data_IF_541827288241
#
_entry.id   IF_541827288241
#
_cell.length_a   1.000
_cell.length_b   1.000
_cell.length_c   1.000
_cell.angle_alpha   90.00
_cell.angle_beta   90.00
_cell.angle_gamma   90.00
#
_symmetry.space_group_name_H-M   'P 1'
#
loop_
_entity.id
_entity.type
_entity.pdbx_description
1 polymer ?
#
# COMPACT_ATOMS: atom_id res chain seq x y z
N UNK A 1 21.59 2.54 -18.64
CA UNK A 1 20.01 3.10 -18.42
C UNK A 1 18.83 2.44 -17.75
N UNK A 2 18.98 1.43 -16.92
CA UNK A 2 17.56 0.88 -16.42
C UNK A 2 16.37 1.99 -16.88
N UNK A 3 15.61 1.01 -17.37
CA UNK A 3 14.04 1.01 -17.74
C UNK A 3 13.46 0.37 -17.09
N UNK A 4 12.32 1.10 -15.92
CA UNK A 4 11.57 0.80 -15.15
C UNK A 4 10.05 0.02 -16.00
N UNK A 5 9.99 -1.27 -15.87
CA UNK A 5 8.80 -2.00 -16.69
C UNK A 5 7.42 -1.75 -14.98
N UNK A 6 6.51 -1.80 -15.69
CA UNK A 6 5.32 -2.37 -14.89
C UNK A 6 5.34 -3.31 -14.20
N UNK A 7 6.01 -4.14 -14.78
CA UNK A 7 6.34 -5.67 -14.58
C UNK A 7 7.09 -5.77 -13.22
N UNK A 8 7.41 -5.01 -13.10
CA UNK A 8 8.66 -4.91 -11.35
C UNK A 8 7.85 -4.56 -10.17
N UNK A 9 6.79 -3.74 -10.62
CA UNK A 9 5.83 -2.94 -9.15
C UNK A 9 5.43 -4.21 -8.69
N UNK A 10 5.62 -4.47 -7.18
CA UNK A 10 4.33 -5.35 -6.50
C UNK A 10 4.52 -4.22 -4.86
N UNK A 11 2.71 -4.84 -4.59
CA UNK A 11 2.28 -4.06 -3.57
C UNK A 11 2.02 -5.33 -3.08
N UNK A 12 2.71 -4.97 -1.55
CA UNK A 12 2.86 -6.53 -0.53
C UNK A 12 2.17 -5.62 0.77
N UNK A 13 1.27 -7.04 1.53
CA UNK A 13 0.73 -6.28 2.81
C UNK A 13 0.22 -7.91 3.23
N UNK A 14 -1.11 -7.90 4.18
CA UNK A 14 -1.75 -9.20 4.22
C UNK A 14 -2.68 -9.56 3.41
N UNK A 15 -2.73 -9.06 1.95
CA UNK A 15 -2.99 -9.14 1.27
C UNK A 15 -2.45 -9.31 -0.17
N UNK A 16 -2.86 -10.01 -1.37
CA UNK A 16 -2.50 -10.54 -2.46
C UNK A 16 -2.93 -9.95 -3.98
N UNK A 17 -2.68 -8.97 -4.43
CA UNK A 17 -2.88 -8.23 -5.75
C UNK A 17 -2.74 -9.27 -7.05
N UNK A 18 -3.03 -9.52 -7.26
CA UNK A 18 -2.62 -10.66 -8.79
C UNK A 18 -1.93 -9.62 -9.61
N UNK A 19 -2.75 -8.48 -9.94
CA UNK A 19 -2.49 -7.91 -11.09
C UNK A 19 -2.99 -6.63 -10.54
N UNK A 20 -1.92 -5.61 -10.82
CA UNK A 20 -2.14 -4.09 -10.38
C UNK A 20 -2.70 -3.55 -11.91
N UNK A 21 -3.84 -2.66 -11.85
CA UNK A 21 -4.31 -1.81 -12.36
C UNK A 21 -4.09 -0.66 -12.62
N UNK A 22 -4.17 -0.42 -11.56
CA UNK A 22 -3.60 1.69 -11.50
C UNK A 22 -3.15 1.58 -10.30
N UNK A 23 -2.20 2.36 -10.01
CA UNK A 23 -0.98 2.81 -8.82
C UNK A 23 -0.90 4.28 -8.80
N UNK A 24 -1.23 4.90 -8.08
CA UNK A 24 -0.88 6.37 -7.57
C UNK A 24 -0.39 7.02 -5.91
N UNK A 25 0.95 7.39 -6.26
CA UNK A 25 1.38 8.56 -5.27
C UNK A 25 1.02 9.66 -5.09
N UNK A 26 0.69 9.89 -4.09
CA UNK A 26 0.36 11.51 -4.37
C UNK A 26 1.26 12.34 -2.86
N UNK A 27 1.59 13.06 -3.57
CA UNK A 27 3.15 13.63 -2.41
C UNK A 27 2.27 15.46 -2.23
N UNK A 28 1.93 16.06 -1.55
CA UNK A 28 1.71 17.35 -1.50
C UNK A 28 2.74 18.14 -0.27
N UNK A 29 3.02 19.46 0.15
CA UNK A 29 3.86 19.74 0.50
C UNK A 29 2.85 19.92 1.88
N UNK A 30 3.96 19.44 3.18
CA UNK A 30 3.08 19.57 4.47
C UNK A 30 1.98 18.64 4.42
N UNK A 31 2.11 18.02 3.84
CA UNK A 31 1.07 16.49 3.93
C UNK A 31 1.28 15.44 4.08
N UNK A 32 0.97 14.19 4.74
CA UNK A 32 1.68 12.63 4.62
C UNK A 32 1.24 12.58 3.25
N UNK A 33 2.40 11.44 2.11
CA UNK A 33 2.02 11.35 1.45
C UNK A 33 0.52 10.38 1.37
N UNK A 34 -0.38 9.82 0.42
CA UNK A 34 -1.40 8.70 0.29
C UNK A 34 -1.04 8.20 -1.03
N UNK A 35 -1.53 7.02 -0.78
CA UNK A 35 -1.51 6.23 -1.78
C UNK A 35 -3.05 5.45 -2.57
N UNK A 36 -3.21 5.49 -3.69
CA UNK A 36 -3.97 4.68 -4.29
C UNK A 36 -3.73 3.56 -4.91
N UNK A 37 -4.14 2.40 -4.68
CA UNK A 37 -4.02 1.05 -5.68
C UNK A 37 -5.34 0.90 -6.15
N UNK A 38 -5.63 0.35 -7.28
CA UNK A 38 -6.42 -0.34 -7.96
C UNK A 38 -5.94 -1.26 -8.62
N UNK A 39 -6.63 -3.14 -8.43
CA UNK A 39 -6.39 -4.35 -9.34
C UNK A 39 -7.13 -5.46 -9.01
N UNK A 40 -6.85 -6.78 -9.14
CA UNK A 40 -7.15 -7.57 -9.17
C UNK A 40 -6.82 -8.58 -8.00
N UNK A 41 -7.78 -9.35 -7.43
CA UNK A 41 -7.64 -10.16 -6.46
C UNK A 41 -8.28 -11.31 -6.55
N UNK A 42 -7.62 -12.85 -6.19
CA UNK A 42 -8.74 -13.82 -6.38
C UNK A 42 -9.92 -13.73 -5.22
N UNK A 43 -10.99 -14.53 -6.05
CA UNK A 43 -12.28 -14.31 -4.99
C UNK A 43 -12.26 -15.85 -4.14
N UNK A 44 -10.91 -15.76 -3.61
CA UNK A 44 -10.59 -17.15 -2.93
C UNK A 44 -11.31 -16.23 -1.43
N UNK A 45 -12.05 -15.19 -0.70
CA UNK A 45 -11.39 -14.63 0.72
C UNK A 45 -13.06 -14.14 0.58
N UNK A 46 -14.16 -14.34 1.41
CA UNK A 46 -15.61 -13.27 1.37
C UNK A 46 -14.78 -12.04 1.48
N UNK A 47 -15.47 -10.81 0.46
CA UNK A 47 -15.20 -9.21 0.74
C UNK A 47 -15.41 -8.59 2.16
N UNK A 48 -16.01 -8.92 2.91
CA UNK A 48 -16.45 -8.66 4.36
C UNK A 48 -14.97 -8.71 5.28
N UNK A 49 -14.83 -10.24 5.24
CA UNK A 49 -13.42 -10.58 5.66
C UNK A 49 -11.99 -9.98 5.22
N UNK A 50 -12.27 -9.14 3.74
CA UNK A 50 -11.36 -8.60 3.55
C UNK A 50 -10.78 -7.13 3.57
N UNK A 51 -11.80 -6.52 4.10
CA UNK A 51 -12.09 -5.26 4.23
C UNK A 51 -11.76 -4.86 5.38
N UNK A 52 -12.37 -6.25 6.42
CA UNK A 52 -12.10 -6.24 7.96
C UNK A 52 -10.21 -6.47 8.30
N UNK A 53 -9.87 -7.34 7.77
CA UNK A 53 -8.33 -8.01 7.45
C UNK A 53 -7.70 -6.63 6.86
N UNK A 54 -7.84 -6.12 6.04
CA UNK A 54 -6.98 -4.38 5.26
C UNK A 54 -7.02 -3.47 6.22
N UNK A 55 -8.17 -3.33 6.87
CA UNK A 55 -8.41 -1.79 7.74
C UNK A 55 -6.77 -1.69 8.63
N UNK A 56 -6.00 -0.76 8.65
CA UNK A 56 -4.97 -0.23 9.52
C UNK A 56 -3.73 -0.96 9.40
N UNK A 57 -3.87 -1.90 8.08
CA UNK A 57 -2.60 -2.92 7.84
C UNK A 57 -1.33 -2.05 7.47
N UNK A 58 -0.35 -2.50 7.57
CA UNK A 58 0.87 -1.68 6.63
C UNK A 58 0.67 -2.21 5.15
N UNK A 59 0.81 -1.47 3.76
CA UNK A 59 1.09 -1.20 3.13
C UNK A 59 2.44 -0.73 2.28
N UNK A 60 3.24 -1.94 1.85
CA UNK A 60 4.22 -1.25 0.87
C UNK A 60 4.42 -1.82 -0.58
N UNK A 61 5.02 -0.19 -1.34
CA UNK A 61 5.32 -0.57 -2.67
C UNK A 61 6.60 -1.14 -2.86
N UNK A 62 7.23 -2.06 -3.53
CA UNK A 62 8.72 -2.75 -3.72
C UNK A 62 8.91 -2.70 -5.48
N UNK A 63 9.76 -2.06 -5.90
CA UNK A 63 10.54 -2.30 -6.96
C UNK A 63 10.83 -4.06 -6.72
N UNK A 64 11.28 -4.42 -7.61
CA UNK A 64 11.55 -6.05 -8.01
C UNK A 64 13.02 -5.88 -8.89
N UNK A 65 13.79 -6.22 -8.52
CA UNK A 65 14.93 -7.08 -9.63
C UNK A 65 14.57 -7.63 -10.41
N UNK A 66 15.75 -7.81 -11.59
CA UNK A 66 15.85 -9.09 -12.46
C UNK A 66 16.04 -10.44 -12.21
N UNK A 67 16.24 -10.63 -10.34
CA UNK A 67 16.08 -12.06 -10.32
C UNK A 67 14.87 -12.39 -9.72
N UNK A 68 13.59 -11.07 -9.38
CA UNK A 68 12.69 -11.22 -8.27
C UNK A 68 12.55 -10.86 -7.25
N UNK A 69 13.79 -10.83 -6.65
CA UNK A 69 14.15 -10.04 -4.80
C UNK A 69 13.64 -8.34 -5.28
N UNK A 70 13.05 -8.30 -3.83
CA UNK A 70 12.60 -7.01 -3.79
C UNK A 70 14.16 -6.02 -3.37
N UNK A 71 14.23 -5.17 -4.28
CA UNK A 71 15.06 -3.92 -3.97
C UNK A 71 15.06 -3.60 -2.35
N UNK A 72 16.44 -3.39 -1.98
CA UNK A 72 16.40 -2.29 -0.76
C UNK A 72 15.55 -1.10 -0.11
N UNK A 73 15.21 -0.59 -1.33
CA UNK A 73 14.82 0.90 -0.81
C UNK A 73 13.11 0.81 -1.89
N UNK A 74 11.94 0.61 -0.84
CA UNK A 74 10.87 0.71 -0.93
C UNK A 74 10.27 1.74 -1.62
N UNK A 75 9.41 2.13 -2.53
CA UNK A 75 8.76 3.16 -3.22
C UNK A 75 7.96 4.12 -2.33
N UNK A 76 7.23 2.85 -1.10
CA UNK A 76 6.21 3.57 -0.23
C UNK A 76 6.39 2.60 0.57
N UNK A 77 5.77 3.19 2.06
CA UNK A 77 5.39 2.30 3.32
C UNK A 77 4.42 2.89 4.04
N UNK A 78 2.85 2.97 4.68
CA UNK A 78 2.43 3.37 4.99
C UNK A 78 1.30 2.45 5.47
N UNK A 79 0.27 2.84 5.75
CA UNK A 79 -1.07 2.15 6.43
C UNK A 79 -2.35 2.26 5.65
N UNK A 80 -2.85 0.96 5.51
CA UNK A 80 -4.45 1.40 4.92
C UNK A 80 -5.63 2.44 5.50
N UNK A 81 -5.87 3.00 4.77
CA UNK A 81 -6.98 3.76 5.23
C UNK A 81 -8.40 3.44 5.03
N UNK A 82 -8.68 2.92 3.98
CA UNK A 82 -9.76 2.54 3.18
C UNK A 82 -9.93 1.39 1.99
N UNK A 83 -10.85 0.66 2.04
CA UNK A 83 -10.75 -0.49 1.22
C UNK A 83 -12.30 -1.33 0.18
N UNK A 84 -12.26 -0.75 -0.74
CA UNK A 84 -13.71 -1.15 -1.24
C UNK A 84 -13.21 -2.60 -2.47
N UNK A 85 -13.89 -3.35 -2.15
CA UNK A 85 -14.00 -4.50 -3.01
C UNK A 85 -15.21 -4.67 -3.56
N UNK A 86 -14.96 -5.00 -5.11
CA UNK A 86 -16.13 -5.41 -6.11
C UNK A 86 -16.20 -7.20 -6.79
N UNK A 87 -17.21 -7.56 -6.66
CA UNK A 87 -17.05 -8.78 -7.52
C UNK A 87 -17.56 -8.26 -9.00
N UNK A 88 -16.54 -8.50 -9.99
CA UNK A 88 -16.99 -8.91 -10.95
C UNK A 88 -16.68 -10.19 -11.79
N UNK A 89 -17.52 -10.94 -11.64
CA UNK A 89 -17.89 -12.31 -12.28
C UNK A 89 -17.07 -12.93 -11.09
N UNK A 90 -15.90 -14.01 -11.91
CA UNK A 90 -14.82 -14.94 -11.09
C UNK A 90 -13.87 -14.15 -10.42
N UNK A 91 -13.62 -12.63 -10.47
CA UNK A 91 -12.10 -12.57 -9.60
C UNK A 91 -13.06 -10.95 -8.66
N UNK A 92 -12.48 -10.61 -7.72
CA UNK A 92 -13.12 -9.75 -7.19
C UNK A 92 -11.66 -8.01 -7.63
N UNK A 93 -12.30 -6.92 -8.04
CA UNK A 93 -11.45 -6.01 -8.27
C UNK A 93 -11.19 -5.05 -6.88
N UNK A 94 -10.40 -4.78 -5.98
CA UNK A 94 -10.35 -3.85 -5.36
C UNK A 94 -9.63 -2.65 -5.43
N UNK A 95 -10.06 -1.87 -4.55
CA UNK A 95 -9.65 -0.15 -4.41
C UNK A 95 -8.75 -0.07 -2.89
N UNK A 96 -7.32 0.45 -2.92
CA UNK A 96 -7.10 0.72 -1.51
C UNK A 96 -6.65 2.09 -1.64
N UNK A 97 -6.91 2.85 -0.58
CA UNK A 97 -6.67 3.97 -0.40
C UNK A 97 -5.60 3.92 0.94
N UNK A 98 -4.49 4.20 1.37
CA UNK A 98 -3.57 4.38 2.18
C UNK A 98 -2.40 5.77 2.33
N UNK A 99 -2.25 5.79 3.34
CA UNK A 99 -1.30 6.83 3.85
C UNK A 99 -0.21 6.85 4.47
N UNK A 100 1.00 7.50 3.93
CA UNK A 100 2.28 6.88 5.23
C UNK A 100 2.47 6.21 5.74
N UNK A 101 3.20 5.83 6.72
CA UNK A 101 3.58 5.32 7.91
C UNK A 101 3.93 6.79 9.22
N UNK A 102 4.26 8.09 8.41
CA UNK A 102 4.70 9.14 9.03
C UNK A 102 3.54 9.62 9.65
N UNK A 103 2.09 9.05 9.25
CA UNK A 103 0.58 9.46 9.89
C UNK A 103 0.61 8.92 11.35
N UNK A 104 1.50 7.79 11.82
CA UNK A 104 0.98 7.41 13.19
C UNK A 104 1.30 8.42 14.38
N UNK A 105 2.97 9.05 13.72
CA UNK A 105 3.55 9.80 14.62
C UNK A 105 2.09 11.34 15.31
N UNK A 106 1.35 11.36 14.16
CA UNK A 106 0.12 12.33 14.34
C UNK A 106 -1.19 12.34 16.00
N UNK A 107 -0.96 10.81 15.59
CA UNK A 107 -2.03 10.37 16.36
C UNK A 107 -1.99 10.42 17.92
N UNK A 108 -0.72 10.50 18.16
CA UNK A 108 -0.45 9.87 19.88
C UNK A 108 0.17 11.34 19.99
N UNK A 109 -0.29 12.61 21.06
CA UNK A 109 0.43 13.72 21.12
C UNK A 109 1.65 13.05 22.75
N UNK A 110 3.08 13.02 22.80
CA UNK A 110 3.94 12.99 23.62
C UNK A 110 4.52 14.24 24.17
N UNK A 111 4.63 14.39 25.32
CA UNK A 111 5.44 15.03 26.26
C UNK A 111 6.93 14.15 26.09
N UNK A 112 7.93 15.08 25.55
CA UNK A 112 9.14 14.47 25.75
C UNK A 112 10.12 15.92 26.39
N UNK A 113 11.00 15.31 26.94
CA UNK A 113 12.37 16.62 26.87
C UNK A 113 13.12 16.03 25.77
N UNK A 114 13.92 16.84 25.09
CA UNK A 114 14.75 16.88 24.24
C UNK A 114 15.65 17.76 24.32
N UNK A 115 16.70 17.15 24.76
CA UNK A 115 18.18 17.01 25.39
C UNK A 115 19.02 17.45 24.18
N UNK A 116 20.06 18.15 24.48
CA UNK A 116 20.99 18.66 22.86
C UNK A 116 22.16 17.90 23.91
N UNK A 117 22.34 16.24 23.94
CA UNK A 117 23.26 15.56 23.99
C UNK A 117 24.48 15.38 22.93
#
# INVERSE_FOLDING_TARGET
>A
MEYLSAHNIRVTGKFTIQTIRDIKITVKTNEHPTIYVKGIMPANIGMEQIKEKCFKEPIRVVELDENGNEKEYGIFEGIILDTKVKEEGNFYEIEINGISASYLFDIEKKKKSFQNV
#
